data_IF_028366817809
#
_entry.id   IF_028366817809
#
_cell.length_a   1.000
_cell.length_b   1.000
_cell.length_c   1.000
_cell.angle_alpha   90.00
_cell.angle_beta   90.00
_cell.angle_gamma   90.00
#
_symmetry.space_group_name_H-M   'P 1'
#
loop_
_entity.id
_entity.type
_entity.pdbx_description
1 polymer ?
#
# COMPACT_ATOMS: atom_id res chain seq x y z
N UNK A 1 3.25 -6.52 -37.43
CA UNK A 1 2.36 -5.43 -37.42
C UNK A 1 2.82 -3.86 -36.74
N UNK A 2 2.81 -2.91 -37.26
CA UNK A 2 3.57 -1.57 -36.56
C UNK A 2 3.14 -1.71 -35.32
N UNK A 3 4.46 -1.00 -34.15
CA UNK A 3 4.18 -1.40 -32.97
C UNK A 3 3.97 0.31 -32.56
N UNK A 4 3.22 0.75 -31.95
CA UNK A 4 2.57 1.61 -31.08
C UNK A 4 2.97 1.66 -29.56
N UNK A 5 3.64 2.63 -29.60
CA UNK A 5 3.81 3.03 -27.58
C UNK A 5 2.30 4.13 -27.17
N UNK A 6 1.49 2.92 -26.30
CA UNK A 6 0.60 3.97 -25.80
C UNK A 6 0.85 4.45 -24.60
N UNK A 7 1.02 5.61 -23.95
CA UNK A 7 1.49 6.00 -22.30
C UNK A 7 -0.30 6.62 -21.90
N UNK A 8 0.24 5.67 -20.74
CA UNK A 8 -1.18 6.05 -19.82
C UNK A 8 -0.30 6.50 -18.10
N UNK A 9 -1.11 7.51 -17.62
CA UNK A 9 -0.38 8.18 -16.14
C UNK A 9 0.25 9.01 -16.68
N UNK A 10 1.00 9.69 -15.66
CA UNK A 10 1.11 8.96 -14.05
C UNK A 10 -0.44 9.87 -13.64
N UNK A 11 -1.27 10.56 -14.79
CA UNK A 11 -2.45 11.07 -13.80
C UNK A 11 -3.67 10.46 -14.83
N UNK A 12 -3.98 9.34 -14.58
CA UNK A 12 -5.33 9.28 -15.54
C UNK A 12 -6.48 9.30 -15.11
N UNK A 13 -7.21 9.57 -15.30
CA UNK A 13 -8.86 9.21 -14.61
C UNK A 13 -9.45 7.85 -14.29
N UNK A 14 -8.96 6.82 -14.78
CA UNK A 14 -9.06 5.61 -14.48
C UNK A 14 -7.96 4.78 -13.41
N UNK A 15 -7.15 5.66 -13.19
CA UNK A 15 -5.99 5.10 -12.23
C UNK A 15 -6.24 5.73 -10.61
N UNK A 16 -6.66 4.77 -9.17
CA UNK A 16 -6.93 5.12 -8.23
C UNK A 16 -5.42 5.73 -7.67
N UNK A 17 -3.90 5.27 -8.41
CA UNK A 17 -2.59 6.21 -7.85
C UNK A 17 -1.81 6.41 -8.57
N UNK A 18 -1.00 7.15 -8.61
CA UNK A 18 -0.14 7.60 -9.91
C UNK A 18 1.02 6.76 -10.17
N UNK A 19 0.70 6.42 -11.44
CA UNK A 19 1.61 5.32 -11.89
C UNK A 19 1.58 5.77 -13.54
N UNK A 20 2.49 5.63 -13.68
CA UNK A 20 3.31 5.59 -15.43
C UNK A 20 3.56 3.98 -16.28
N UNK A 21 2.20 4.03 -17.34
CA UNK A 21 2.72 2.34 -17.97
C UNK A 21 2.17 3.37 -18.96
N UNK A 22 3.83 2.22 -20.22
CA UNK A 22 4.23 2.29 -21.86
C UNK A 22 4.00 1.27 -22.19
N UNK A 23 2.53 1.11 -22.54
CA UNK A 23 2.55 0.20 -23.36
C UNK A 23 3.09 -0.25 -24.86
N UNK A 24 3.43 -0.89 -25.24
CA UNK A 24 3.80 -1.50 -26.53
C UNK A 24 2.17 -2.19 -27.08
N UNK A 25 2.19 -1.83 -28.12
CA UNK A 25 0.41 -2.37 -28.69
C UNK A 25 0.53 -2.68 -30.22
N UNK A 26 0.67 -4.10 -30.19
CA UNK A 26 0.52 -4.47 -31.60
C UNK A 26 -0.87 -4.89 -32.34
N UNK A 27 -1.57 -3.60 -33.18
CA UNK A 27 -3.21 -3.59 -32.91
C UNK A 27 -3.90 -3.13 -31.90
N UNK A 28 -4.88 -4.18 -30.98
CA UNK A 28 -5.39 -4.06 -30.08
C UNK A 28 -4.60 -5.12 -28.85
N UNK A 29 -3.69 -5.69 -29.35
CA UNK A 29 -3.09 -6.77 -28.13
C UNK A 29 -1.94 -5.78 -27.42
N UNK A 30 -1.50 -5.68 -26.75
CA UNK A 30 -0.27 -5.36 -25.65
C UNK A 30 0.25 -6.05 -25.89
N UNK A 31 1.43 -6.16 -26.81
CA UNK A 31 3.20 -7.34 -26.47
C UNK A 31 3.98 -6.94 -25.51
N UNK A 32 4.08 -5.60 -24.86
CA UNK A 32 5.16 -4.95 -23.75
C UNK A 32 4.49 -3.98 -23.23
N UNK A 33 5.10 -3.65 -21.83
CA UNK A 33 5.13 -3.04 -21.29
C UNK A 33 5.77 -2.23 -20.17
N UNK A 34 6.39 -0.86 -20.41
CA UNK A 34 7.03 -0.54 -19.17
C UNK A 34 6.65 0.02 -17.99
N UNK A 35 6.82 -0.21 -16.59
CA UNK A 35 6.22 0.07 -15.60
C UNK A 35 6.99 1.55 -14.70
N UNK A 36 6.44 2.45 -14.65
CA UNK A 36 7.31 3.47 -13.60
C UNK A 36 6.34 3.94 -12.62
N UNK A 37 6.78 3.41 -11.27
CA UNK A 37 6.27 3.75 -10.25
C UNK A 37 6.69 4.89 -9.48
N UNK A 38 6.44 4.79 -8.00
CA UNK A 38 7.41 5.54 -7.43
C UNK A 38 6.60 7.14 -6.92
N UNK A 39 5.57 7.70 -7.83
CA UNK A 39 5.46 9.27 -8.07
C UNK A 39 4.74 9.49 -6.54
N UNK A 40 3.82 8.29 -5.50
CA UNK A 40 3.83 8.78 -4.08
C UNK A 40 4.90 8.09 -3.01
N UNK A 41 6.39 7.84 -3.55
CA UNK A 41 7.06 7.63 -2.60
C UNK A 41 7.34 8.87 -1.67
N UNK A 42 6.58 7.64 -0.36
CA UNK A 42 7.19 9.50 0.68
C UNK A 42 7.78 8.78 1.72
N UNK A 43 9.01 7.72 1.88
CA UNK A 43 9.66 7.43 2.99
C UNK A 43 8.93 6.70 3.91
N UNK A 44 7.85 6.62 4.11
CA UNK A 44 7.21 5.89 5.27
C UNK A 44 8.23 4.65 6.90
N UNK A 45 8.59 4.05 5.44
CA UNK A 45 9.82 3.36 6.33
C UNK A 45 10.78 4.35 6.88
N UNK A 46 11.68 4.94 6.26
CA UNK A 46 12.99 5.71 7.03
C UNK A 46 11.98 6.67 8.07
N UNK A 47 11.10 7.15 7.72
CA UNK A 47 10.41 8.10 9.22
C UNK A 47 9.87 7.26 10.24
N UNK A 48 9.96 5.88 9.80
CA UNK A 48 9.46 5.25 10.91
C UNK A 48 10.52 4.69 12.09
N UNK A 49 11.65 4.84 11.69
CA UNK A 49 13.27 4.89 12.11
C UNK A 49 13.39 6.33 13.22
N UNK A 50 12.71 7.36 12.65
CA UNK A 50 12.63 8.30 13.85
C UNK A 50 11.78 8.13 14.70
N UNK A 51 10.87 7.32 14.97
CA UNK A 51 8.83 7.59 15.59
C UNK A 51 9.42 6.38 16.57
N UNK A 52 8.93 6.14 18.04
CA UNK A 52 8.86 5.15 18.79
C UNK A 52 7.44 4.96 18.13
N UNK A 53 7.94 3.12 18.99
CA UNK A 53 7.26 2.12 18.38
C UNK A 53 5.43 2.58 18.42
N UNK A 54 4.76 3.22 19.16
CA UNK A 54 3.87 3.92 19.26
C UNK A 54 3.25 4.59 18.38
N UNK A 55 3.96 5.78 17.81
CA UNK A 55 4.10 6.72 16.64
C UNK A 55 4.46 6.29 15.67
N UNK A 56 5.12 5.23 15.38
CA UNK A 56 5.11 4.46 13.76
C UNK A 56 3.46 3.64 14.21
N UNK A 57 2.78 3.30 14.50
CA UNK A 57 0.89 2.69 14.16
C UNK A 57 0.65 3.95 13.14
N UNK A 58 1.09 5.45 13.44
CA UNK A 58 -0.23 6.36 12.61
C UNK A 58 0.73 6.91 11.26
N UNK A 59 2.17 6.74 10.76
CA UNK A 59 2.72 6.66 9.97
C UNK A 59 2.15 5.77 9.18
N UNK A 60 2.26 3.80 9.62
CA UNK A 60 1.54 3.14 8.57
C UNK A 60 0.41 3.03 8.74
N UNK A 61 0.09 3.49 9.15
CA UNK A 61 -1.76 4.03 8.83
C UNK A 61 -2.31 4.70 7.30
N UNK A 62 -0.89 5.51 7.01
CA UNK A 62 -1.01 6.23 5.77
C UNK A 62 0.03 5.48 4.83
N UNK A 63 -0.18 4.36 4.85
CA UNK A 63 0.80 3.80 3.57
C UNK A 63 -0.32 3.43 2.33
N UNK A 64 -1.63 2.98 2.68
CA UNK A 64 -2.99 2.88 1.59
C UNK A 64 -4.06 3.82 2.32
N UNK A 65 -4.37 4.23 1.27
CA UNK A 65 -5.59 5.46 1.53
C UNK A 65 -6.92 4.84 1.83
N UNK A 66 -6.90 3.30 1.49
CA UNK A 66 -8.58 2.56 1.53
C UNK A 66 -8.32 1.21 2.52
N UNK A 67 -7.28 1.22 3.30
CA UNK A 67 -6.54 0.16 3.64
C UNK A 67 -6.37 0.63 5.28
N UNK A 68 -7.03 1.50 5.98
CA UNK A 68 -6.80 2.49 7.18
C UNK A 68 -6.44 1.26 8.88
N UNK A 69 -6.72 0.06 8.51
CA UNK A 69 -7.01 -0.94 9.38
C UNK A 69 -6.37 -1.87 9.09
N UNK A 70 -5.73 -2.17 8.36
CA UNK A 70 -5.39 -3.58 7.78
C UNK A 70 -3.48 -3.31 8.30
N UNK A 71 -3.25 -2.17 7.90
CA UNK A 71 -1.72 -1.76 8.02
C UNK A 71 -1.54 -1.47 8.98
N UNK A 72 -2.17 -0.90 10.00
CA UNK A 72 -1.54 -0.94 11.35
C UNK A 72 -1.80 -2.13 12.10
N UNK A 73 -2.90 -2.63 12.19
CA UNK A 73 -3.42 -4.09 12.52
C UNK A 73 -2.13 -5.18 12.13
N UNK A 74 -1.37 -5.28 11.05
CA UNK A 74 0.13 -5.91 10.77
C UNK A 74 0.82 -5.55 11.36
N UNK A 75 1.08 -4.05 11.73
CA UNK A 75 2.30 -3.21 12.39
C UNK A 75 2.01 -4.21 13.73
N UNK A 76 0.81 -3.24 14.56
CA UNK A 76 0.84 -4.02 15.78
C UNK A 76 1.32 -5.36 16.40
N UNK A 77 0.52 -5.98 15.11
CA UNK A 77 0.66 -7.74 15.46
C UNK A 77 2.28 -7.93 15.29
N UNK A 78 3.34 -7.31 14.64
CA UNK A 78 4.83 -7.54 14.78
C UNK A 78 5.45 -7.04 15.56
N UNK A 79 4.44 -6.07 16.10
CA UNK A 79 5.43 -5.58 17.65
C UNK A 79 4.66 -6.58 18.92
N UNK A 80 3.51 -6.69 18.87
CA UNK A 80 3.42 -8.08 19.49
C UNK A 80 3.79 -8.98 19.49
N UNK A 81 4.03 -9.63 18.99
CA UNK A 81 5.38 -11.01 18.79
C UNK A 81 6.54 -10.83 18.68
N UNK A 82 7.10 -9.55 18.84
CA UNK A 82 8.56 -9.30 19.16
C UNK A 82 8.30 -9.20 20.54
N UNK A 83 7.64 -8.84 21.21
CA UNK A 83 7.68 -8.44 22.92
C UNK A 83 7.18 -9.72 23.37
N UNK A 84 5.92 -10.88 22.57
CA UNK A 84 5.88 -12.40 23.58
C UNK A 84 4.37 -11.64 24.26
N UNK A 85 3.88 -10.33 23.55
CA UNK A 85 2.79 -10.45 24.43
C UNK A 85 1.20 -10.87 24.16
N UNK A 86 0.94 -11.32 25.53
CA UNK A 86 -0.34 -12.15 25.11
C UNK A 86 -1.89 -11.32 25.05
N UNK A 87 -2.53 -11.21 23.96
CA UNK A 87 -3.81 -9.87 23.74
C UNK A 87 -4.99 -10.52 24.01
N UNK A 88 -5.59 -9.68 24.81
CA UNK A 88 -6.65 -10.20 25.69
C UNK A 88 -7.61 -10.31 24.44
N UNK A 89 -8.74 -11.55 24.99
CA UNK A 89 -9.60 -11.85 24.16
C UNK A 89 -10.28 -10.74 23.76
N UNK A 90 -10.96 -9.94 24.27
CA UNK A 90 -11.85 -9.23 23.74
C UNK A 90 -10.99 -8.43 22.94
N UNK A 91 -10.04 -7.84 23.04
CA UNK A 91 -9.08 -7.28 21.88
C UNK A 91 -8.73 -7.93 20.51
N UNK A 92 -8.59 -9.32 20.87
CA UNK A 92 -9.03 -9.64 19.15
C UNK A 92 -10.09 -9.47 18.87
N UNK A 93 -11.46 -10.35 19.42
CA UNK A 93 -12.64 -9.61 19.01
C UNK A 93 -12.55 -8.25 18.22
N UNK A 94 -12.72 -7.46 19.38
CA UNK A 94 -12.69 -5.90 18.63
C UNK A 94 -11.79 -5.64 16.95
N UNK A 95 -10.70 -5.90 17.21
CA UNK A 95 -9.52 -6.25 16.07
C UNK A 95 -10.60 -7.01 14.87
N UNK A 96 -10.68 -8.14 15.06
CA UNK A 96 -11.08 -9.00 13.58
C UNK A 96 -12.75 -8.12 13.56
N UNK A 97 -13.78 -7.85 13.92
CA UNK A 97 -14.81 -6.52 13.58
C UNK A 97 -14.11 -5.57 12.87
N UNK A 98 -13.29 -4.96 13.45
CA UNK A 98 -13.13 -3.57 12.62
C UNK A 98 -12.20 -4.18 11.15
N UNK A 99 -11.21 -5.14 11.18
CA UNK A 99 -10.55 -5.73 10.38
C UNK A 99 -11.50 -6.06 8.95
N UNK A 100 -12.78 -7.18 9.38
CA UNK A 100 -13.43 -7.06 8.45
C UNK A 100 -14.29 -5.94 8.02
N UNK A 101 -14.78 -5.29 8.54
CA UNK A 101 -15.85 -3.89 8.39
C UNK A 101 -15.06 -3.06 7.52
N UNK A 102 -14.11 -2.89 7.72
CA UNK A 102 -13.14 -1.56 6.28
C UNK A 102 -13.76 -1.99 5.06
#
# INVERSE_FOLDING_TARGET
>A
MARTIVPIGPYHPLQEEPEFFSLTVEGEKVVDIDVRIGYNHRGIEKLSETKTFDQSTFVIERICGICSTSHPFAYTRAVEDIIGVEVPERAKYIRTIIAEGE
#
